data_IF_484316708336
#
_entry.id   IF_484316708336
#
_cell.length_a   1.000
_cell.length_b   1.000
_cell.length_c   1.000
_cell.angle_alpha   90.00
_cell.angle_beta   90.00
_cell.angle_gamma   90.00
#
_symmetry.space_group_name_H-M   'P 1'
#
loop_
_entity.id
_entity.type
_entity.pdbx_description
1 polymer ?
#
# COMPACT_ATOMS: atom_id res chain seq x y z
N UNK A 1 -10.05 -22.63 13.07
CA UNK A 1 -9.35 -23.14 12.38
C UNK A 1 -8.17 -21.66 11.98
N UNK A 2 -6.62 -22.02 12.57
CA UNK A 2 -5.79 -20.87 12.14
C UNK A 2 -5.48 -20.69 10.62
N UNK A 3 -5.81 -19.67 10.35
CA UNK A 3 -5.21 -19.79 8.85
C UNK A 3 -3.64 -18.26 8.76
N UNK A 4 -2.94 -18.80 8.13
CA UNK A 4 -1.93 -17.99 8.12
C UNK A 4 -1.65 -17.51 6.30
N UNK A 5 -1.40 -16.01 6.56
CA UNK A 5 -1.13 -15.75 5.24
C UNK A 5 0.79 -15.79 5.11
N UNK A 6 0.91 -16.46 4.19
CA UNK A 6 2.18 -16.44 3.70
C UNK A 6 2.31 -15.32 2.09
N UNK A 7 3.27 -14.28 2.62
CA UNK A 7 3.84 -13.63 1.02
C UNK A 7 5.02 -12.99 0.84
N UNK A 8 5.50 -12.31 0.07
CA UNK A 8 6.72 -12.28 0.07
C UNK A 8 7.30 -11.04 -1.18
N UNK A 9 8.39 -10.61 -1.11
CA UNK A 9 9.07 -9.66 -2.47
C UNK A 9 9.25 -10.54 -3.55
N UNK A 10 8.75 -10.18 -4.76
CA UNK A 10 8.65 -10.24 -6.00
C UNK A 10 10.08 -10.42 -6.48
N UNK A 11 11.37 -9.23 -5.72
CA UNK A 11 12.46 -9.53 -5.94
C UNK A 11 13.28 -11.03 -5.57
N UNK A 12 12.66 -11.55 -4.42
CA UNK A 12 13.14 -12.87 -3.73
C UNK A 12 12.58 -14.28 -4.72
N UNK A 13 13.48 -14.97 -5.07
CA UNK A 13 13.05 -16.40 -5.94
C UNK A 13 13.73 -17.74 -5.35
N UNK A 14 14.31 -17.62 -4.25
CA UNK A 14 14.95 -18.59 -3.21
C UNK A 14 14.66 -18.19 -1.98
N UNK A 15 13.87 -18.99 -0.72
CA UNK A 15 13.84 -19.11 0.38
C UNK A 15 14.75 -19.54 1.21
N UNK A 16 15.19 -18.58 2.27
CA UNK A 16 16.24 -18.72 3.29
C UNK A 16 15.77 -20.15 4.21
N UNK A 17 16.33 -21.10 4.43
CA UNK A 17 16.38 -22.09 5.47
C UNK A 17 15.14 -22.12 6.54
N UNK A 18 15.83 -20.64 7.31
CA UNK A 18 14.55 -20.10 8.37
C UNK A 18 13.17 -20.07 7.83
N UNK A 19 12.92 -19.62 6.64
CA UNK A 19 11.83 -19.46 6.53
C UNK A 19 10.91 -20.82 5.93
N UNK A 20 11.79 -21.58 5.47
CA UNK A 20 11.47 -22.89 4.72
C UNK A 20 10.75 -24.12 6.01
N UNK A 21 12.02 -23.44 6.87
CA UNK A 21 11.83 -24.52 8.55
C UNK A 21 10.43 -24.13 9.59
N UNK A 22 9.96 -22.59 8.62
CA UNK A 22 8.86 -21.62 9.55
C UNK A 22 7.41 -22.73 8.96
N UNK A 23 7.74 -22.43 7.89
CA UNK A 23 6.82 -23.01 6.55
C UNK A 23 6.30 -24.63 6.71
N UNK A 24 6.90 -25.68 6.97
CA UNK A 24 6.96 -26.60 7.76
C UNK A 24 6.54 -26.82 9.14
N UNK A 25 6.47 -25.87 9.67
CA UNK A 25 6.08 -25.74 11.34
C UNK A 25 4.71 -25.41 11.33
N UNK A 26 4.17 -24.38 9.99
CA UNK A 26 3.04 -24.22 10.01
C UNK A 26 2.28 -25.44 9.40
N UNK A 27 2.90 -26.20 8.27
CA UNK A 27 2.80 -27.23 7.74
C UNK A 27 2.01 -28.41 8.41
N UNK A 28 3.17 -28.58 9.60
CA UNK A 28 3.09 -29.70 10.56
C UNK A 28 1.87 -29.12 11.53
N UNK A 29 1.67 -28.19 11.83
CA UNK A 29 0.71 -27.67 12.64
C UNK A 29 -0.82 -27.81 11.92
N UNK A 30 -1.09 -28.38 10.77
CA UNK A 30 -2.20 -28.29 9.78
C UNK A 30 -2.43 -27.01 9.67
N UNK A 31 -2.62 -26.01 10.02
CA UNK A 31 -2.97 -24.81 9.84
C UNK A 31 -3.33 -24.61 7.90
N UNK A 32 -4.62 -23.61 7.95
CA UNK A 32 -5.34 -23.13 6.23
C UNK A 32 -3.94 -22.18 5.79
N UNK A 33 -3.41 -22.30 4.63
CA UNK A 33 -2.15 -21.26 4.48
C UNK A 33 -3.03 -20.70 2.91
N UNK A 34 -3.14 -19.54 3.40
CA UNK A 34 -3.27 -18.48 2.06
C UNK A 34 -1.80 -17.79 1.63
N UNK A 35 -1.90 -18.19 0.22
CA UNK A 35 -0.71 -17.55 -0.57
C UNK A 35 -1.51 -16.68 -2.28
N UNK A 36 -0.34 -16.04 -2.33
CA UNK A 36 -1.12 -15.02 -3.54
C UNK A 36 -0.33 -16.12 -5.00
N UNK A 37 -0.70 -15.75 -6.13
CA UNK A 37 -0.01 -15.99 -7.50
C UNK A 37 0.95 -15.46 -8.14
N UNK A 38 1.66 -15.01 -7.25
CA UNK A 38 2.55 -13.53 -8.10
C UNK A 38 3.83 -14.39 -8.58
N UNK A 39 4.81 -13.77 -8.89
CA UNK A 39 5.90 -14.16 -9.29
C UNK A 39 7.19 -13.83 -8.34
N UNK A 40 7.90 -14.82 -7.78
CA UNK A 40 9.51 -14.26 -6.82
C UNK A 40 9.00 -15.17 -5.38
N UNK A 41 8.34 -14.55 -4.80
CA UNK A 41 8.24 -15.19 -3.10
C UNK A 41 7.22 -15.81 -3.27
N UNK A 42 6.27 -15.34 -3.82
CA UNK A 42 4.75 -16.21 -3.86
C UNK A 42 5.18 -17.44 -4.45
N UNK A 43 5.94 -17.43 -5.73
CA UNK A 43 6.15 -18.98 -6.24
C UNK A 43 6.74 -19.80 -5.59
N UNK A 44 7.72 -19.03 -4.48
CA UNK A 44 8.97 -19.84 -4.32
C UNK A 44 8.13 -20.60 -2.58
N UNK A 45 7.13 -19.95 -2.40
CA UNK A 45 6.44 -20.03 -0.82
C UNK A 45 5.11 -21.46 -1.61
N UNK A 46 5.17 -21.18 -2.89
CA UNK A 46 3.83 -22.27 -3.76
C UNK A 46 4.96 -23.83 -3.45
N UNK A 47 5.87 -23.48 -4.51
CA UNK A 47 7.37 -24.86 -4.23
C UNK A 47 7.19 -25.28 -2.66
N UNK A 48 7.81 -24.51 -1.81
CA UNK A 48 7.85 -24.84 -0.33
C UNK A 48 7.03 -25.80 0.35
N UNK A 49 5.98 -25.18 0.06
CA UNK A 49 4.45 -25.56 0.40
C UNK A 49 4.56 -27.29 0.03
N UNK A 50 4.23 -27.33 -1.41
CA UNK A 50 4.59 -28.20 -2.22
C UNK A 50 4.91 -29.60 -1.89
N UNK A 51 6.58 -29.13 -1.75
CA UNK A 51 7.77 -30.11 -0.91
C UNK A 51 7.33 -30.48 0.43
N UNK A 52 6.54 -29.75 1.19
CA UNK A 52 6.23 -30.31 2.51
C UNK A 52 4.83 -30.85 2.57
N UNK A 53 4.18 -31.01 1.50
CA UNK A 53 3.14 -31.51 1.30
C UNK A 53 1.76 -31.01 1.82
N UNK A 54 1.76 -29.52 1.88
CA UNK A 54 0.71 -28.80 2.46
C UNK A 54 -0.68 -29.19 1.53
N UNK A 55 -1.72 -29.88 2.51
CA UNK A 55 -2.90 -29.91 1.85
C UNK A 55 -3.79 -29.05 2.30
N UNK A 56 -3.92 -28.06 2.95
CA UNK A 56 -4.70 -26.93 3.46
C UNK A 56 -4.05 -25.55 2.47
N UNK A 57 -4.05 -25.36 1.06
CA UNK A 57 -3.32 -24.60 0.64
C UNK A 57 -4.36 -24.13 -0.52
N UNK A 58 -4.94 -22.11 -0.28
CA UNK A 58 -5.74 -21.73 -1.54
C UNK A 58 -4.65 -20.51 -2.04
N UNK A 59 -4.82 -20.16 -3.22
CA UNK A 59 -4.32 -19.90 -3.87
C UNK A 59 -5.07 -18.56 -4.21
N UNK A 60 -4.96 -16.94 -3.86
CA UNK A 60 -5.35 -15.80 -4.08
C UNK A 60 -4.87 -15.38 -5.77
N UNK A 61 -5.71 -15.41 -6.89
CA UNK A 61 -5.58 -14.36 -7.60
C UNK A 61 -6.51 -13.31 -8.03
N UNK A 62 -6.28 -12.17 -8.77
CA UNK A 62 -7.13 -10.90 -9.18
C UNK A 62 -7.37 -11.22 -10.88
N UNK A 63 -8.89 -11.30 -11.03
CA UNK A 63 -8.91 -11.68 -12.52
C UNK A 63 -9.62 -13.49 -12.81
N UNK A 64 -9.48 -14.10 -13.70
CA UNK A 64 -10.31 -15.00 -14.46
C UNK A 64 -9.12 -16.61 -13.68
N UNK A 65 -7.72 -16.23 -13.90
CA UNK A 65 -6.90 -17.09 -14.18
C UNK A 65 -5.99 -16.84 -12.98
N UNK A 66 -4.97 -17.59 -11.97
CA UNK A 66 -3.71 -17.41 -11.57
C UNK A 66 -2.63 -17.38 -12.54
N UNK A 67 -1.53 -16.90 -12.15
CA UNK A 67 -0.14 -16.51 -12.93
C UNK A 67 0.48 -17.76 -12.50
N UNK A 68 0.35 -18.20 -11.38
CA UNK A 68 1.07 -19.32 -10.86
C UNK A 68 0.07 -20.39 -9.84
N UNK A 69 0.22 -21.24 -9.84
CA UNK A 69 -0.50 -22.84 -8.83
C UNK A 69 0.44 -23.44 -9.25
N UNK A 70 1.50 -23.68 -8.02
CA UNK A 70 2.86 -24.82 -8.46
C UNK A 70 1.91 -26.45 -7.97
N UNK A 71 1.03 -26.45 -7.48
CA UNK A 71 0.22 -28.09 -7.07
C UNK A 71 -1.13 -27.94 -7.26
N UNK A 72 -1.78 -27.02 -8.26
CA UNK A 72 -3.24 -27.13 -8.53
C UNK A 72 -4.28 -27.27 -7.13
N UNK A 73 -3.59 -26.40 -5.99
CA UNK A 73 -4.39 -25.68 -4.87
C UNK A 73 -5.82 -25.03 -5.40
N UNK A 74 -6.80 -24.93 -4.46
CA UNK A 74 -7.61 -24.51 -4.37
C UNK A 74 -7.19 -22.93 -4.69
N UNK A 75 -8.38 -22.69 -5.72
CA UNK A 75 -8.06 -21.41 -5.92
C UNK A 75 -9.63 -19.90 -5.65
N UNK A 76 -9.06 -19.06 -5.21
CA UNK A 76 -9.89 -18.28 -4.52
C UNK A 76 -9.70 -16.98 -5.23
N UNK A 77 -10.69 -16.59 -6.11
CA UNK A 77 -10.65 -15.18 -7.50
C UNK A 77 -11.27 -13.51 -6.64
N UNK A 78 -10.26 -13.20 -6.53
CA UNK A 78 -10.83 -11.44 -5.96
C UNK A 78 -11.26 -10.70 -7.79
N UNK A 79 -12.44 -10.44 -6.94
CA UNK A 79 -12.61 -9.01 -7.92
C UNK A 79 -12.68 -7.79 -7.85
N UNK A 80 -11.95 -7.36 -8.61
CA UNK A 80 -11.71 -5.67 -8.29
C UNK A 80 -12.30 -5.00 -9.49
N UNK A 81 -13.10 -3.49 -9.02
CA UNK A 81 -13.20 -2.60 -9.68
C UNK A 81 -12.05 -2.07 -10.46
N UNK A 82 -10.69 -2.06 -9.82
CA UNK A 82 -10.08 -0.77 -10.34
C UNK A 82 -9.45 -1.39 -11.81
N UNK A 83 -9.39 0.08 -12.54
CA UNK A 83 -8.29 -1.20 -14.04
C UNK A 83 -7.86 -2.51 -14.15
N UNK A 84 -7.87 -3.09 -14.78
CA UNK A 84 -7.14 -4.17 -15.13
C UNK A 84 -5.72 -3.88 -15.50
N UNK A 85 -4.44 -4.55 -14.60
CA UNK A 85 -3.01 -4.31 -14.80
C UNK A 85 -2.97 -2.90 -13.89
N UNK A 86 -3.32 -2.43 -13.07
CA UNK A 86 -3.24 -1.14 -11.82
C UNK A 86 -2.98 -2.16 -10.97
N UNK A 87 -2.01 -1.19 -10.07
CA UNK A 87 -1.79 -1.52 -8.91
C UNK A 87 -2.43 -2.08 -7.91
N UNK A 88 -3.52 -1.05 -7.44
CA UNK A 88 -5.24 -1.40 -7.18
C UNK A 88 -5.58 -2.44 -7.81
N UNK A 89 -5.53 -2.93 -8.79
CA UNK A 89 -5.82 -4.73 -8.70
C UNK A 89 -5.53 -5.53 -8.50
N UNK A 90 -4.04 -5.46 -8.05
CA UNK A 90 -3.30 -6.09 -7.60
C UNK A 90 -3.63 -6.51 -5.97
N UNK A 91 -3.60 -5.45 -5.79
CA UNK A 91 -3.66 -5.21 -4.22
C UNK A 91 -4.91 -5.46 -3.33
N UNK A 92 -5.68 -5.78 -4.53
CA UNK A 92 -7.57 -6.37 -3.87
C UNK A 92 -7.18 -7.48 -3.17
N UNK A 93 -6.52 -8.81 -3.91
CA UNK A 93 -6.07 -9.95 -2.83
C UNK A 93 -5.73 -9.76 -2.04
N UNK A 94 -4.67 -9.36 -2.03
CA UNK A 94 -3.61 -9.09 -1.05
C UNK A 94 -4.62 -8.66 0.52
N UNK A 95 -5.41 -7.48 0.16
CA UNK A 95 -6.45 -7.35 1.33
C UNK A 95 -7.30 -8.47 1.81
N UNK A 96 -7.77 -8.82 0.66
CA UNK A 96 -8.85 -10.47 1.28
C UNK A 96 -8.41 -11.63 1.86
N UNK A 97 -6.61 -11.66 1.29
CA UNK A 97 -5.86 -12.74 1.88
C UNK A 97 -5.53 -12.29 3.79
N UNK A 98 -5.51 -10.50 3.64
CA UNK A 98 -4.97 -10.36 5.15
C UNK A 98 -6.34 -10.34 5.68
N UNK A 99 -7.58 -10.25 5.23
CA UNK A 99 -8.65 -10.37 5.75
C UNK A 99 -9.40 -11.77 6.51
N UNK A 100 -9.07 -12.65 5.68
CA UNK A 100 -8.72 -14.33 5.64
C UNK A 100 -7.96 -14.98 6.46
N UNK A 101 -6.90 -14.16 7.14
CA UNK A 101 -6.03 -14.85 7.62
C UNK A 101 -6.06 -14.45 9.14
N UNK A 102 -5.27 -15.46 10.24
CA UNK A 102 -5.35 -14.91 11.94
C UNK A 102 -3.79 -14.09 12.26
N UNK A 103 -2.71 -14.19 10.88
CA UNK A 103 -1.66 -13.59 11.00
C UNK A 103 -1.34 -13.89 10.10
N UNK A 104 0.15 -13.06 9.61
CA UNK A 104 1.03 -13.25 8.76
C UNK A 104 2.58 -13.74 8.81
N UNK A 105 3.01 -14.10 7.69
CA UNK A 105 4.30 -14.53 7.53
C UNK A 105 4.66 -13.56 6.29
N UNK A 106 5.62 -12.66 6.58
CA UNK A 106 5.94 -11.92 5.12
C UNK A 106 7.49 -12.06 4.61
N UNK A 107 7.73 -12.39 3.95
CA UNK A 107 9.12 -12.48 3.74
C UNK A 107 9.77 -11.52 2.67
N UNK A 108 10.45 -10.21 2.89
CA UNK A 108 10.79 -9.00 3.07
C UNK A 108 12.37 -8.39 2.23
N UNK A 109 12.88 -7.66 1.49
CA UNK A 109 13.86 -7.46 1.30
C UNK A 109 14.32 -6.19 1.43
N UNK A 110 13.91 -5.52 2.51
CA UNK A 110 13.91 -4.10 2.58
C UNK A 110 13.63 -3.14 2.07
N UNK A 111 12.93 -3.30 0.83
CA UNK A 111 12.81 -2.53 -0.30
C UNK A 111 10.75 -2.66 -1.32
N UNK A 112 10.50 -3.59 -0.54
CA UNK A 112 9.84 -4.27 -1.51
C UNK A 112 7.96 -3.39 -0.49
N UNK A 113 7.44 -1.92 -1.66
CA UNK A 113 6.11 -1.53 -0.81
C UNK A 113 4.83 -2.63 -0.85
N UNK A 114 5.08 -3.83 -1.27
CA UNK A 114 4.02 -4.10 -1.57
C UNK A 114 4.22 -5.22 -0.61
N UNK A 115 4.88 -6.05 -0.44
CA UNK A 115 5.39 -6.75 1.36
C UNK A 115 5.02 -5.53 2.26
N UNK A 116 5.72 -4.51 2.33
CA UNK A 116 5.19 -3.68 3.76
C UNK A 116 3.64 -2.91 3.54
N UNK A 117 2.83 -2.81 2.16
CA UNK A 117 1.81 -2.74 2.60
C UNK A 117 0.33 -3.95 3.22
N UNK A 118 1.69 -5.14 3.16
CA UNK A 118 1.06 -6.41 3.39
C UNK A 118 0.83 -6.55 5.02
N UNK A 119 1.72 -6.25 5.55
CA UNK A 119 2.43 -6.11 7.27
C UNK A 119 1.68 -4.86 7.77
N UNK A 120 1.40 -3.88 6.99
CA UNK A 120 0.37 -2.16 7.10
C UNK A 120 -0.86 -3.03 7.41
N UNK A 121 -1.55 -3.78 6.82
CA UNK A 121 -2.67 -4.07 6.31
C UNK A 121 -3.27 -5.33 6.92
N UNK A 122 -2.70 -5.98 7.81
CA UNK A 122 -2.70 -6.73 8.66
C UNK A 122 -2.45 -6.27 9.97
N UNK A 123 -1.53 -5.65 10.50
CA UNK A 123 -1.38 -4.64 11.88
C UNK A 123 -3.07 -3.54 12.13
N UNK A 124 -3.51 -2.98 10.35
CA UNK A 124 -4.69 -2.30 11.02
C UNK A 124 -5.92 -3.21 11.47
N UNK A 125 -5.74 -4.62 10.77
CA UNK A 125 -6.85 -5.46 10.98
C UNK A 125 -6.57 -6.01 12.12
N UNK A 126 -5.55 -5.56 13.56
CA UNK A 126 -5.22 -6.02 14.84
C UNK A 126 -4.97 -7.40 14.94
N UNK A 127 -4.42 -7.81 13.66
CA UNK A 127 -3.64 -9.41 13.25
C UNK A 127 -1.61 -8.96 13.65
N UNK A 128 -1.38 -9.86 13.83
CA UNK A 128 -0.07 -10.03 13.86
C UNK A 128 0.24 -10.30 12.74
N UNK A 129 2.07 -10.17 12.28
CA UNK A 129 2.58 -10.62 11.40
C UNK A 129 4.07 -11.03 11.67
N UNK A 130 4.54 -11.71 11.47
CA UNK A 130 5.91 -11.68 11.08
C UNK A 130 7.05 -11.78 10.40
N UNK A 131 8.14 -11.04 10.22
CA UNK A 131 8.92 -10.87 8.98
C UNK A 131 10.17 -11.04 9.14
N UNK A 132 10.25 -12.07 7.98
CA UNK A 132 11.53 -12.61 7.58
C UNK A 132 12.24 -11.16 6.82
N UNK A 133 13.14 -10.79 7.55
CA UNK A 133 14.09 -9.68 7.01
C UNK A 133 15.50 -9.99 6.12
N UNK A 134 15.40 -9.93 4.97
CA UNK A 134 16.49 -10.73 4.33
C UNK A 134 17.71 -10.10 4.21
N UNK A 135 18.16 -8.85 4.20
CA UNK A 135 19.13 -8.07 4.82
C UNK A 135 19.81 -9.26 6.20
N UNK A 136 18.93 -9.21 7.33
CA UNK A 136 19.72 -9.57 8.31
C UNK A 136 19.94 -11.11 8.54
N UNK A 137 18.82 -12.01 8.11
CA UNK A 137 18.58 -13.04 7.96
C UNK A 137 17.85 -13.20 9.37
N UNK A 138 16.80 -12.71 9.96
CA UNK A 138 16.10 -12.60 11.27
C UNK A 138 14.70 -12.32 11.01
N UNK A 139 13.92 -12.77 11.79
CA UNK A 139 12.66 -12.17 12.20
C UNK A 139 12.23 -11.34 12.67
N UNK A 140 11.00 -10.09 12.70
CA UNK A 140 10.69 -9.48 13.33
C UNK A 140 8.92 -9.78 13.42
N UNK A 141 8.90 -9.33 14.50
CA UNK A 141 7.41 -9.69 14.88
C UNK A 141 6.72 -7.75 15.12
N UNK A 142 5.75 -8.03 14.18
CA UNK A 142 4.95 -6.73 14.34
C UNK A 142 3.38 -7.24 14.45
N UNK A 143 2.98 -6.41 15.75
CA UNK A 143 2.04 -6.36 16.69
C UNK A 143 1.40 -4.89 16.98
N UNK A 144 2.30 -3.86 16.42
CA UNK A 144 1.71 -2.61 16.82
C UNK A 144 2.70 -1.68 16.13
N UNK A 145 2.91 -0.46 16.24
CA UNK A 145 3.54 0.49 15.30
C UNK A 145 4.86 1.12 16.35
N UNK A 146 5.33 0.77 16.79
CA UNK A 146 6.71 0.63 17.28
C UNK A 146 7.49 -0.70 16.64
N UNK A 147 7.00 -1.96 16.39
CA UNK A 147 7.48 -2.44 15.92
C UNK A 147 7.71 -2.26 14.27
N UNK A 148 6.37 -1.32 13.37
CA UNK A 148 6.15 -1.72 11.99
C UNK A 148 8.13 -0.57 12.29
N UNK A 149 8.04 0.59 13.00
CA UNK A 149 8.83 1.60 13.07
C UNK A 149 10.07 0.96 12.94
N UNK A 150 10.59 0.33 13.58
CA UNK A 150 11.30 -0.76 13.13
C UNK A 150 11.58 -1.61 12.53
N UNK A 151 10.51 -2.58 11.69
CA UNK A 151 10.77 -2.84 10.75
C UNK A 151 11.27 -2.21 9.44
N UNK A 152 10.56 -0.66 9.22
CA UNK A 152 10.82 0.40 8.25
C UNK A 152 12.76 1.02 8.76
N UNK A 153 13.04 1.27 9.66
CA UNK A 153 14.46 1.63 10.40
C UNK A 153 15.56 0.52 9.40
N UNK A 154 15.09 -0.80 8.81
CA UNK A 154 15.48 -1.45 7.98
C UNK A 154 15.69 -1.38 6.60
N UNK A 155 15.23 -0.09 6.25
CA UNK A 155 15.25 0.19 4.97
C UNK A 155 16.04 1.08 4.76
N UNK A 156 16.97 1.36 3.09
CA UNK A 156 17.69 2.37 3.09
C UNK A 156 16.71 4.27 2.76
N UNK A 157 17.43 4.96 3.04
CA UNK A 157 16.88 6.20 2.88
C UNK A 157 16.04 6.20 1.60
N UNK A 158 17.25 5.99 0.45
CA UNK A 158 16.16 5.59 -1.21
C UNK A 158 15.14 4.69 -1.08
N UNK A 159 14.92 3.49 -0.55
CA UNK A 159 13.94 2.71 -0.31
C UNK A 159 12.56 3.25 0.48
N UNK A 160 12.92 3.82 1.65
CA UNK A 160 11.92 4.79 2.54
C UNK A 160 11.53 5.50 1.66
N UNK A 161 12.38 6.66 0.69
CA UNK A 161 11.64 7.64 -0.06
C UNK A 161 10.83 6.98 -1.15
N UNK A 162 11.11 6.29 -2.01
CA UNK A 162 10.43 5.16 -2.31
C UNK A 162 9.09 5.05 -2.04
N UNK A 163 9.19 4.39 -0.47
CA UNK A 163 7.96 3.83 0.08
C UNK A 163 6.67 5.14 0.19
N UNK A 164 7.16 6.36 0.75
CA UNK A 164 6.92 7.24 1.11
C UNK A 164 5.93 7.79 -0.22
N UNK A 165 6.56 8.03 -1.52
CA UNK A 165 6.20 8.08 -2.66
C UNK A 165 4.81 7.23 -3.44
N UNK A 166 5.28 5.87 -3.02
CA UNK A 166 4.02 4.85 -3.42
C UNK A 166 3.22 4.55 -3.21
N UNK A 167 3.17 4.50 -1.45
CA UNK A 167 2.22 4.16 -0.53
C UNK A 167 1.89 5.32 0.66
N UNK A 168 2.51 6.28 0.94
CA UNK A 168 2.50 7.29 1.97
C UNK A 168 2.52 6.87 3.06
N UNK A 169 3.98 6.28 3.30
CA UNK A 169 4.25 5.92 4.29
C UNK A 169 4.26 6.36 5.28
N UNK A 170 4.73 7.60 5.63
CA UNK A 170 4.50 7.84 6.80
C UNK A 170 3.16 8.25 7.24
N UNK A 171 2.37 8.41 6.79
CA UNK A 171 0.91 8.62 6.67
C UNK A 171 -0.04 7.48 7.18
N UNK A 172 0.61 5.94 6.55
CA UNK A 172 0.15 4.90 6.85
C UNK A 172 0.31 4.72 8.54
N UNK A 173 1.83 4.85 8.68
CA UNK A 173 2.26 4.91 10.30
C UNK A 173 1.44 5.23 11.07
N UNK A 174 1.24 6.74 10.79
CA UNK A 174 0.78 7.81 11.78
C UNK A 174 -0.69 7.20 11.95
N UNK A 175 -1.52 6.74 11.26
CA UNK A 175 -2.71 5.90 11.02
C UNK A 175 -3.32 4.78 11.94
N UNK A 176 -1.75 4.25 12.14
CA UNK A 176 -2.09 3.06 13.15
C UNK A 176 -2.44 3.40 14.67
N UNK A 177 -1.91 4.61 15.33
CA UNK A 177 -2.51 5.01 16.52
C UNK A 177 -3.92 5.70 16.32
N UNK A 178 -4.49 6.00 15.24
CA UNK A 178 -6.11 6.71 15.57
C UNK A 178 -6.80 5.69 15.68
N UNK A 179 -6.93 4.39 15.17
CA UNK A 179 -8.05 2.87 15.80
C UNK A 179 -7.59 2.65 16.79
N UNK A 180 -6.56 2.50 17.87
CA UNK A 180 -6.19 2.42 19.73
C UNK A 180 -7.40 3.05 20.31
N UNK A 181 -7.94 4.29 19.76
CA UNK A 181 -8.58 5.13 20.64
C UNK A 181 -10.03 5.44 20.38
N UNK A 182 -10.49 4.34 19.93
CA UNK A 182 -12.65 4.40 19.93
C UNK A 182 -12.76 2.88 19.98
N UNK A 183 -12.54 2.69 21.40
CA UNK A 183 -13.43 1.63 22.52
C UNK A 183 -13.61 1.97 23.53
N UNK A 184 -14.90 3.23 23.87
CA UNK A 184 -15.22 2.75 25.14
C UNK A 184 -16.32 2.05 24.48
N UNK A 185 -17.07 0.83 25.04
CA UNK A 185 -18.27 0.92 25.01
C UNK A 185 -19.25 0.81 25.86
N UNK A 186 -20.20 2.04 25.59
CA UNK A 186 -21.62 2.18 26.92
C UNK A 186 -22.01 1.25 26.59
N UNK A 187 -22.60 0.69 27.77
CA UNK A 187 -23.93 -0.40 27.85
C UNK A 187 -24.70 0.14 27.61
N UNK A 188 -25.76 -0.41 27.63
CA UNK A 188 -27.46 -0.33 27.09
C UNK A 188 -28.33 0.08 28.25
N UNK A 189 -28.74 1.15 28.10
CA UNK A 189 -30.13 1.57 29.22
C UNK A 189 -31.42 1.65 28.39
N UNK A 190 -32.29 1.13 28.32
CA UNK A 190 -33.65 1.39 28.76
C UNK A 190 -34.48 1.74 27.39
N UNK A 191 -35.48 1.05 27.17
CA UNK A 191 -36.42 1.54 25.92
C UNK A 191 -36.85 2.62 26.32
N UNK A 192 -37.77 3.92 25.58
CA UNK A 192 -39.05 4.65 25.15
C UNK A 192 -39.25 4.54 23.86
N UNK A 193 -40.52 4.27 23.32
CA UNK A 193 -41.25 4.45 22.17
C UNK A 193 -41.69 5.83 21.67
N UNK A 194 -41.11 6.01 20.54
CA UNK A 194 -42.40 6.19 19.62
C UNK A 194 -42.32 7.10 17.99
N UNK A 195 -43.40 6.78 17.42
CA UNK A 195 -43.29 7.53 16.09
C UNK A 195 -42.27 8.46 15.63
N UNK A 196 -41.67 8.62 14.42
CA UNK A 196 -41.63 9.20 13.27
C UNK A 196 -41.15 9.06 11.47
N UNK A 197 -42.24 8.88 10.83
CA UNK A 197 -41.57 8.68 9.71
C UNK A 197 -40.68 9.77 8.99
N UNK A 198 -39.46 10.13 8.29
CA UNK A 198 -38.81 10.95 7.76
C UNK A 198 -37.86 10.01 6.70
N UNK A 199 -38.04 10.22 5.65
CA UNK A 199 -37.05 10.36 3.99
C UNK A 199 -35.65 10.58 4.56
N UNK A 200 -35.23 9.40 3.41
CA UNK A 200 -34.02 9.69 2.97
C UNK A 200 -33.94 11.09 2.28
N UNK A 201 -32.39 11.27 2.27
CA UNK A 201 -32.02 12.30 1.46
C UNK A 201 -30.49 11.80 1.05
N UNK A 202 -30.07 11.56 -0.50
CA UNK A 202 -28.60 11.35 -0.88
C UNK A 202 -27.80 12.98 -0.55
N UNK A 203 -27.17 12.44 0.01
CA UNK A 203 -25.78 13.48 0.97
C UNK A 203 -24.71 13.24 -0.40
N UNK A 204 -24.69 13.87 -1.55
CA UNK A 204 -23.77 14.69 -2.29
C UNK A 204 -22.12 14.60 -1.20
N UNK A 205 -20.87 13.81 -1.61
CA UNK A 205 -19.68 13.99 -1.23
C UNK A 205 -19.11 15.12 -1.06
N UNK A 206 -19.15 16.35 0.27
CA UNK A 206 -18.92 17.09 0.23
C UNK A 206 -17.12 17.16 0.26
N UNK A 207 -16.47 17.23 -0.59
CA UNK A 207 -15.26 17.67 -0.61
C UNK A 207 -14.00 18.32 0.47
N UNK A 208 -14.04 17.90 1.16
CA UNK A 208 -13.01 18.43 2.21
C UNK A 208 -12.73 19.76 1.57
N UNK A 209 -12.89 20.94 2.61
CA UNK A 209 -12.13 21.91 2.08
C UNK A 209 -10.87 22.30 2.09
N UNK A 210 -10.15 21.25 2.83
CA UNK A 210 -8.37 20.78 2.47
C UNK A 210 -7.80 20.31 1.33
N UNK A 211 -8.77 19.90 1.37
CA UNK A 211 -8.08 18.75 -0.44
C UNK A 211 -8.53 20.09 -1.41
N UNK A 212 -9.42 20.48 -1.52
CA UNK A 212 -9.77 22.11 -2.33
C UNK A 212 -8.69 22.84 -2.39
N UNK A 213 -7.84 23.68 -1.43
CA UNK A 213 -6.80 24.39 -1.19
C UNK A 213 -5.32 23.48 -1.81
N UNK A 214 -5.34 22.28 -1.23
CA UNK A 214 -4.21 21.43 -1.80
C UNK A 214 -4.51 21.81 -3.53
N UNK A 215 -5.48 21.28 -4.09
CA UNK A 215 -5.84 20.65 -5.24
C UNK A 215 -5.54 22.80 -6.24
N UNK A 216 -5.93 23.62 -5.92
CA UNK A 216 -6.14 25.00 -6.09
C UNK A 216 -4.37 25.03 -6.16
N UNK A 217 -3.55 25.05 -5.31
CA UNK A 217 -1.99 25.38 -5.42
C UNK A 217 -1.39 24.53 -5.79
N UNK A 218 -1.54 23.25 -6.17
CA UNK A 218 -1.25 22.50 -7.22
C UNK A 218 -1.36 23.00 -8.33
N UNK A 219 -2.78 23.15 -8.89
CA UNK A 219 -2.49 23.73 -10.35
C UNK A 219 -2.21 24.98 -10.64
N UNK A 220 -1.92 26.38 -9.72
CA UNK A 220 -1.29 27.30 -9.81
C UNK A 220 0.01 27.09 -10.03
N UNK A 221 1.14 26.25 -9.12
CA UNK A 221 2.17 25.82 -9.94
C UNK A 221 2.07 25.25 -10.94
N UNK A 222 1.67 23.93 -11.22
CA UNK A 222 1.50 23.43 -12.17
C UNK A 222 1.68 24.25 -13.39
N UNK A 223 0.51 25.43 -13.47
CA UNK A 223 0.50 26.43 -14.44
C UNK A 223 1.73 26.99 -14.67
N UNK A 224 2.54 27.44 -13.99
CA UNK A 224 3.46 28.63 -14.11
C UNK A 224 4.76 27.44 -14.72
N UNK A 225 4.76 25.87 -14.02
CA UNK A 225 5.83 24.79 -14.49
C UNK A 225 4.94 25.06 -15.90
N UNK A 226 4.28 24.93 -16.99
CA UNK A 226 3.46 24.92 -17.44
C UNK A 226 4.24 25.80 -18.83
N UNK A 227 3.83 26.98 -17.95
CA UNK A 227 4.42 28.44 -18.82
C UNK A 227 5.95 28.53 -18.85
N UNK A 228 6.70 28.11 -17.53
CA UNK A 228 7.90 27.71 -18.03
C UNK A 228 8.81 27.60 -19.19
N UNK A 229 7.86 26.15 -19.16
CA UNK A 229 8.61 25.08 -20.36
C UNK A 229 8.13 25.86 -21.46
N UNK A 230 7.13 26.40 -21.65
CA UNK A 230 6.50 27.21 -22.88
C UNK A 230 7.53 28.24 -23.53
N UNK A 231 7.69 29.05 -22.58
CA UNK A 231 8.49 30.02 -22.39
C UNK A 231 10.32 29.90 -22.73
N UNK A 232 10.60 29.14 -22.11
CA UNK A 232 11.95 28.52 -22.50
C UNK A 232 12.40 27.35 -24.16
N UNK A 233 10.80 27.36 -24.45
CA UNK A 233 10.92 26.31 -25.16
C UNK A 233 11.32 25.17 -25.31
N UNK A 234 11.51 24.69 -24.27
CA UNK A 234 11.68 23.37 -24.03
C UNK A 234 10.54 21.96 -24.52
N UNK A 235 11.60 20.86 -25.42
CA UNK A 235 10.60 19.94 -25.34
C UNK A 235 10.35 19.42 -24.23
N UNK A 236 9.23 18.42 -24.23
CA UNK A 236 9.17 17.45 -23.02
C UNK A 236 10.17 16.42 -22.52
N UNK A 237 11.32 16.32 -23.31
CA UNK A 237 12.54 15.51 -22.88
C UNK A 237 13.47 16.42 -22.51
N UNK A 238 13.23 17.31 -22.95
CA UNK A 238 14.70 18.68 -21.89
C UNK A 238 14.02 18.67 -21.27
N UNK A 239 12.55 19.41 -20.71
CA UNK A 239 11.98 19.82 -19.42
C UNK A 239 12.15 18.77 -18.36
N UNK A 240 11.99 17.63 -18.60
CA UNK A 240 12.19 16.49 -17.79
C UNK A 240 13.65 16.54 -17.38
N UNK A 241 14.46 16.70 -17.88
CA UNK A 241 15.89 16.38 -17.70
C UNK A 241 15.96 17.97 -16.80
N UNK A 242 15.47 18.95 -17.21
CA UNK A 242 15.54 20.33 -16.45
C UNK A 242 15.12 20.03 -15.23
N UNK A 243 13.68 19.73 -15.27
CA UNK A 243 13.13 19.53 -13.62
C UNK A 243 13.30 18.45 -12.76
N UNK A 244 14.20 17.30 -13.19
CA UNK A 244 15.14 16.28 -13.01
C UNK A 244 13.75 14.84 -12.75
N UNK A 245 12.88 15.19 -13.36
CA UNK A 245 12.03 13.96 -13.25
C UNK A 245 12.01 13.17 -14.99
N UNK A 246 10.68 12.06 -15.07
CA UNK A 246 10.91 11.31 -16.27
C UNK A 246 9.85 12.03 -17.23
N UNK A 247 10.04 11.87 -18.81
CA UNK A 247 9.41 12.68 -19.79
C UNK A 247 8.12 12.03 -19.64
N UNK A 248 7.23 11.04 -19.29
CA UNK A 248 6.14 11.21 -18.42
C UNK A 248 5.30 11.84 -17.87
N UNK A 249 6.40 11.73 -16.68
CA UNK A 249 5.78 13.09 -15.80
C UNK A 249 5.51 14.63 -16.45
N UNK A 250 6.10 14.88 -17.22
CA UNK A 250 6.02 16.17 -18.15
C UNK A 250 5.48 16.19 -18.84
N UNK A 251 4.60 14.97 -19.14
CA UNK A 251 3.45 14.93 -20.58
C UNK A 251 2.23 15.21 -19.24
N UNK A 252 2.39 14.43 -18.04
CA UNK A 252 1.23 14.66 -16.81
C UNK A 252 1.11 15.86 -16.58
N UNK A 253 2.26 16.62 -16.31
CA UNK A 253 2.29 18.12 -15.95
C UNK A 253 1.44 19.27 -17.05
N UNK A 254 1.88 18.80 -17.98
CA UNK A 254 1.23 19.42 -19.02
C UNK A 254 -0.06 19.36 -19.77
N UNK A 255 -0.63 18.08 -19.03
CA UNK A 255 -2.05 17.92 -19.70
C UNK A 255 -2.68 18.23 -18.32
N UNK A 256 -2.38 18.56 -17.15
CA UNK A 256 -2.96 19.32 -15.92
C UNK A 256 -3.72 18.21 -15.22
N UNK A 257 -2.97 16.94 -14.68
CA UNK A 257 -3.50 16.30 -13.78
C UNK A 257 -2.61 16.28 -12.48
N UNK A 258 -4.06 17.57 -11.59
CA UNK A 258 -3.23 17.67 -10.77
C UNK A 258 -3.56 17.08 -9.58
N UNK A 259 -4.04 15.95 -9.60
CA UNK A 259 -4.06 14.43 -8.95
C UNK A 259 -3.40 13.92 -8.78
N UNK A 260 -2.47 13.87 -9.49
CA UNK A 260 -1.15 12.57 -9.39
C UNK A 260 0.44 13.71 -8.95
N UNK A 261 -0.05 15.10 -8.91
CA UNK A 261 1.48 15.75 -8.19
C UNK A 261 1.17 15.81 -6.78
N UNK A 262 2.06 15.45 -6.15
CA UNK A 262 2.30 16.45 -4.47
C UNK A 262 2.74 17.89 -5.15
N UNK A 263 2.06 18.84 -3.78
CA UNK A 263 2.56 20.05 -3.99
C UNK A 263 4.40 20.12 -3.47
N UNK A 264 5.17 19.64 -3.08
CA UNK A 264 6.38 19.02 -2.66
C UNK A 264 6.98 19.08 -4.13
N UNK A 265 6.16 17.76 -4.63
CA UNK A 265 7.06 17.46 -6.04
C UNK A 265 7.04 18.67 -6.98
N UNK A 266 5.69 19.38 -7.54
CA UNK A 266 5.98 20.66 -8.37
C UNK A 266 7.00 22.07 -7.33
N UNK A 267 6.85 21.90 -5.97
CA UNK A 267 8.03 22.94 -5.34
C UNK A 267 9.45 22.63 -6.26
N UNK A 268 9.89 21.00 -5.80
CA UNK A 268 11.07 20.69 -6.11
C UNK A 268 11.52 20.43 -7.52
N UNK A 269 10.32 20.33 -8.52
CA UNK A 269 10.52 21.14 -9.84
C UNK A 269 10.74 21.96 -10.11
N UNK A 270 10.02 23.16 -9.55
CA UNK A 270 10.17 24.61 -9.53
C UNK A 270 12.25 25.11 -9.37
N UNK A 271 12.35 24.85 -8.25
CA UNK A 271 13.73 24.70 -7.63
C UNK A 271 14.70 23.81 -8.63
N UNK A 272 14.72 22.78 -9.20
CA UNK A 272 15.33 22.14 -9.97
C UNK A 272 15.28 23.08 -11.54
N UNK A 273 14.36 23.45 -11.98
CA UNK A 273 14.01 24.53 -12.78
C UNK A 273 14.71 26.19 -12.82
N UNK A 274 15.23 26.19 -11.46
CA UNK A 274 15.68 27.57 -11.12
C UNK A 274 14.94 28.70 -10.52
N UNK A 275 13.28 27.94 -10.49
CA UNK A 275 12.48 29.31 -10.36
C UNK A 275 12.15 29.05 -8.75
N UNK A 276 11.69 30.16 -7.99
CA UNK A 276 11.54 30.37 -6.81
C UNK A 276 9.96 30.28 -6.39
N UNK A 277 9.68 29.83 -5.46
CA UNK A 277 8.17 29.80 -5.44
C UNK A 277 7.81 30.08 -3.89
N UNK A 278 6.96 31.25 -3.63
CA UNK A 278 6.61 31.83 -2.39
C UNK A 278 4.92 31.84 -1.83
N UNK A 279 4.94 31.29 -0.83
CA UNK A 279 3.37 30.95 -0.63
C UNK A 279 3.37 31.45 0.86
N UNK A 280 2.11 32.60 0.74
CA UNK A 280 1.16 33.57 1.64
C UNK A 280 0.03 32.73 2.26
N UNK A 281 0.38 32.93 3.19
CA UNK A 281 -1.15 32.39 4.35
C UNK A 281 -1.88 33.55 5.17
N UNK A 282 -3.78 33.60 4.44
CA UNK A 282 -4.14 34.26 5.00
C UNK A 282 -5.26 33.77 5.52
N UNK A 283 -6.23 33.98 6.57
CA UNK A 283 -6.94 33.65 7.26
C UNK A 283 -8.27 33.44 5.99
N UNK A 284 -9.18 32.13 6.18
CA UNK A 284 -9.95 31.70 5.47
C UNK A 284 -11.07 32.28 5.81
N UNK A 285 -11.64 33.48 5.06
CA UNK A 285 -13.25 34.01 5.15
C UNK A 285 -14.46 33.48 5.71
N UNK A 286 -14.73 33.67 6.88
CA UNK A 286 -15.89 32.78 7.17
C UNK A 286 -17.23 32.70 6.73
#
# INVERSE_FOLDING_TARGET
MTTVFIAGSISISRLHEKVQERISKIVGSSFDVVVGDADGADTSIQQCLQTYQADKVTVYCTGDEPRNNVAEWPVRRVQSNARAGSRAFFTAKDIEMARSSDYGLMIWDCKSTGTLSNVIELLRSKKKSVVFVNKNKDFVTISDKAGLEHLVSFMSAHARAKAEEKIGLSLKIAGISQEQLSLEPIAPLAKLDDTAVVSEPSSRVEESPALSESMRLRSALMTALKEHIVRTHLSQSQAAKVFGVTQPRISDLTRGKADVFGLDALVNMAAMAGLRVEMNVHEAMS
#
